data_IF_722629104912
#
_entry.id   IF_722629104912
#
_cell.length_a   1.000
_cell.length_b   1.000
_cell.length_c   1.000
_cell.angle_alpha   90.00
_cell.angle_beta   90.00
_cell.angle_gamma   90.00
#
_symmetry.space_group_name_H-M   'P 1'
#
loop_
_entity.id
_entity.type
_entity.pdbx_description
1 polymer ?
#
# COMPACT_ATOMS: atom_id res chain seq x y z
N UNK A 1 0.72 -5.05 5.52
CA UNK A 1 0.97 -5.31 4.00
C UNK A 1 2.12 -4.68 3.27
N UNK A 2 2.83 -5.27 2.37
CA UNK A 2 3.73 -4.81 1.06
C UNK A 2 3.26 -4.31 0.25
N UNK A 3 3.66 -3.37 -0.60
CA UNK A 3 3.68 -3.08 -1.68
C UNK A 3 4.59 -2.21 -2.43
N UNK A 4 4.79 -2.31 -3.54
CA UNK A 4 5.89 -1.83 -4.43
C UNK A 4 5.16 -1.22 -5.65
N UNK A 5 5.04 0.09 -5.67
CA UNK A 5 4.61 0.73 -6.90
C UNK A 5 5.83 1.93 -7.53
N UNK A 6 5.72 2.36 -9.11
CA UNK A 6 6.56 2.94 -9.43
C UNK A 6 6.43 4.40 -8.72
N UNK A 7 7.76 5.07 -8.58
CA UNK A 7 7.55 6.22 -7.75
C UNK A 7 6.74 6.99 -8.34
N UNK A 8 5.64 7.18 -8.39
CA UNK A 8 4.78 8.35 -8.56
C UNK A 8 4.05 8.66 -7.27
N UNK A 9 3.97 9.47 -6.83
CA UNK A 9 3.30 10.56 -6.33
C UNK A 9 1.64 10.09 -5.93
N UNK A 10 1.44 9.81 -7.10
CA UNK A 10 -0.39 9.68 -7.40
C UNK A 10 -0.36 8.33 -6.53
N UNK A 11 0.09 7.30 -7.09
CA UNK A 11 -0.06 5.85 -6.37
C UNK A 11 0.42 5.87 -5.02
N UNK A 12 1.62 6.70 -4.67
CA UNK A 12 1.23 6.52 -3.18
C UNK A 12 0.39 7.17 -1.90
N UNK A 13 -0.10 8.01 -2.65
CA UNK A 13 -0.94 8.90 -2.06
C UNK A 13 -2.42 8.25 -1.84
N UNK A 14 -2.57 7.39 -3.18
CA UNK A 14 -4.20 6.44 -3.38
C UNK A 14 -3.93 5.65 -2.61
N UNK A 15 -2.58 4.44 -2.51
CA UNK A 15 -2.28 3.73 -1.06
C UNK A 15 -2.75 4.41 0.10
N UNK A 16 -1.86 5.67 0.34
CA UNK A 16 -2.33 5.97 2.08
C UNK A 16 -3.55 6.50 2.45
N UNK A 17 -4.36 7.08 0.97
CA UNK A 17 -5.87 7.17 1.25
C UNK A 17 -6.60 6.08 1.52
N UNK A 18 -6.29 4.72 0.83
CA UNK A 18 -6.93 3.53 0.86
C UNK A 18 -7.02 3.27 2.68
N UNK A 19 -6.24 3.58 3.36
CA UNK A 19 -5.49 3.66 4.54
C UNK A 19 -5.77 4.40 5.69
N UNK A 20 -6.23 5.67 5.17
CA UNK A 20 -6.74 7.01 5.83
C UNK A 20 -7.54 6.24 6.68
N UNK A 21 -7.42 7.02 7.96
CA UNK A 21 -8.44 6.99 9.46
C UNK A 21 -8.38 5.90 10.03
N UNK A 22 -7.42 4.30 9.40
CA UNK A 22 -7.24 2.95 10.10
C UNK A 22 -6.94 2.99 11.03
N UNK A 23 -6.09 4.46 11.20
CA UNK A 23 -4.94 4.15 12.69
C UNK A 23 -3.80 2.92 12.10
N UNK A 24 -3.11 2.77 11.40
CA UNK A 24 -2.57 2.19 9.80
C UNK A 24 -1.00 3.31 10.08
N UNK A 25 0.24 2.30 10.45
CA UNK A 25 1.48 3.41 10.47
C UNK A 25 2.14 2.85 8.63
N UNK A 26 2.05 3.98 8.31
CA UNK A 26 2.74 3.77 6.78
C UNK A 26 4.49 4.22 6.35
N UNK A 27 4.88 3.34 5.68
CA UNK A 27 6.38 3.68 5.85
C UNK A 27 6.70 3.53 4.13
N UNK A 28 7.02 4.44 3.60
CA UNK A 28 7.49 4.37 2.26
C UNK A 28 9.48 4.78 2.39
N UNK A 29 9.28 3.64 1.15
CA UNK A 29 11.12 3.16 1.30
C UNK A 29 10.94 3.29 -0.63
N UNK A 30 12.07 4.76 -0.80
CA UNK A 30 12.21 4.47 -2.10
C UNK A 30 13.23 3.39 -3.00
N UNK A 31 13.37 3.06 -3.82
CA UNK A 31 14.21 1.87 -3.72
C UNK A 31 15.55 2.94 -4.77
N UNK A 32 16.65 2.18 -4.82
CA UNK A 32 18.35 2.86 -4.97
C UNK A 32 18.34 2.93 -6.03
N UNK A 33 17.49 2.73 -7.45
CA UNK A 33 17.23 3.56 -8.39
C UNK A 33 16.22 4.48 -8.91
N UNK A 34 15.24 4.57 -7.81
CA UNK A 34 14.35 5.72 -7.92
C UNK A 34 13.00 5.29 -8.82
N UNK A 35 13.21 4.46 -9.65
CA UNK A 35 12.07 3.72 -10.28
C UNK A 35 10.56 3.55 -9.29
N UNK A 36 11.11 2.63 -8.01
CA UNK A 36 10.39 1.90 -7.69
C UNK A 36 9.82 2.51 -6.07
N UNK A 37 8.49 2.63 -5.74
CA UNK A 37 9.06 3.05 -4.08
C UNK A 37 7.86 1.74 -3.14
N UNK A 38 8.42 1.35 -2.47
CA UNK A 38 7.96 0.34 -1.36
C UNK A 38 7.01 1.06 -0.02
N UNK A 39 6.10 0.67 -0.04
CA UNK A 39 4.79 1.03 0.56
C UNK A 39 4.79 -0.16 2.12
N UNK A 40 5.08 -0.01 3.06
CA UNK A 40 4.63 -1.10 4.04
C UNK A 40 3.83 -0.50 5.05
N UNK A 41 3.31 -1.33 5.42
CA UNK A 41 1.81 -0.36 6.20
C UNK A 41 1.31 -1.89 7.43
N UNK A 42 1.14 -1.53 8.42
CA UNK A 42 1.17 -1.84 9.67
C UNK A 42 -0.10 -1.43 10.49
N UNK A 43 -1.22 -2.24 10.23
CA UNK A 43 -2.30 -2.28 10.85
C UNK A 43 -2.97 -3.11 11.41
N UNK A 44 -3.97 -2.82 12.34
CA UNK A 44 -4.72 -4.37 13.29
C UNK A 44 -5.77 -3.76 12.73
N UNK A 45 -5.63 -5.55 11.77
CA UNK A 45 -7.29 -5.70 11.33
C UNK A 45 -8.13 -7.04 12.63
N UNK A 46 -9.42 -6.86 12.26
CA UNK A 46 -10.44 -7.42 12.82
C UNK A 46 -10.33 -8.91 12.95
N UNK A 47 -9.85 -9.27 11.52
CA UNK A 47 -10.51 -10.65 11.05
C UNK A 47 -9.25 -11.26 9.92
N UNK A 48 -8.59 -12.14 9.52
CA UNK A 48 -8.10 -12.49 8.40
C UNK A 48 -9.17 -12.15 6.99
N UNK A 49 -10.15 -12.45 6.87
CA UNK A 49 -10.72 -12.16 5.67
C UNK A 49 -10.35 -10.61 5.60
N UNK A 50 -11.11 -9.47 6.62
CA UNK A 50 -10.93 -8.31 6.32
C UNK A 50 -9.24 -7.52 5.71
N UNK A 51 -8.71 -8.94 5.98
CA UNK A 51 -6.81 -8.58 5.93
C UNK A 51 -6.10 -9.49 4.26
N UNK A 52 -7.55 -9.66 3.61
CA UNK A 52 -7.67 -10.13 2.21
C UNK A 52 -8.87 -9.29 1.36
N UNK A 53 -9.74 -9.13 2.17
CA UNK A 53 -10.42 -7.89 1.46
C UNK A 53 -9.80 -6.20 1.05
N UNK A 54 -9.04 -6.19 2.16
CA UNK A 54 -8.29 -4.79 1.79
C UNK A 54 -6.86 -4.91 0.83
N UNK A 55 -6.50 -6.21 0.91
CA UNK A 55 -5.43 -6.49 0.16
C UNK A 55 -5.75 -6.30 -1.18
N UNK A 56 -6.86 -7.09 -1.35
CA UNK A 56 -7.54 -7.25 -3.12
C UNK A 56 -8.33 -5.62 -3.24
N UNK A 57 -8.94 -4.43 -2.10
CA UNK A 57 -9.19 -2.97 -2.42
C UNK A 57 -7.65 -2.58 -3.34
N UNK A 58 -6.69 -2.80 -2.47
CA UNK A 58 -5.43 -1.74 -2.55
C UNK A 58 -4.83 -2.39 -4.39
N UNK A 59 -4.80 -3.55 -4.64
CA UNK A 59 -5.19 -4.29 -5.57
C UNK A 59 -5.45 -3.65 -6.85
N UNK A 60 -7.33 -3.38 -6.92
CA UNK A 60 -8.31 -2.98 -7.43
C UNK A 60 -8.00 -1.93 -7.53
N UNK A 61 -7.75 -0.80 -6.77
CA UNK A 61 -7.98 0.44 -7.29
C UNK A 61 -6.23 1.22 -7.46
N UNK A 62 -5.33 0.18 -6.93
CA UNK A 62 -4.03 1.38 -7.84
C UNK A 62 -3.29 0.39 -8.76
N UNK A 63 -3.74 0.87 -10.38
CA UNK A 63 -2.91 0.35 -11.15
C UNK A 63 -1.58 0.19 -10.90
N UNK A 64 -0.92 -0.97 -12.07
CA UNK A 64 0.53 -1.29 -11.63
C UNK A 64 0.88 -1.77 -10.67
N UNK A 65 0.46 -1.87 -9.13
CA UNK A 65 0.70 -2.15 -8.14
C UNK A 65 1.16 -3.54 -7.72
N UNK A 66 2.51 -3.60 -7.15
CA UNK A 66 2.99 -5.61 -7.19
C UNK A 66 3.15 -5.22 -5.77
N UNK A 67 2.82 -6.34 -4.95
CA UNK A 67 2.45 -7.00 -3.85
C UNK A 67 3.37 -8.34 -3.78
N UNK A 68 3.84 -7.86 -1.97
CA UNK A 68 4.31 -9.18 -2.12
C UNK A 68 4.12 -10.00 -0.59
#
# INVERSE_FOLDING_TARGET
>A
YKFIVISETSKITQIESIFDNTGAVISTKESKNGKYTSVSINVIMKNPDAVISKYLEVTNNVEGVISL
#
